data_IF_895561782817
#
_entry.id   IF_895561782817
#
_cell.length_a   1.000
_cell.length_b   1.000
_cell.length_c   1.000
_cell.angle_alpha   90.00
_cell.angle_beta   90.00
_cell.angle_gamma   90.00
#
_symmetry.space_group_name_H-M   'P 1'
#
loop_
_entity.id
_entity.type
_entity.pdbx_description
1 polymer ?
#
# COMPACT_ATOMS: atom_id res chain seq x y z
N UNK A 1 21.89 -8.98 8.35
CA UNK A 1 23.02 -8.19 7.16
C UNK A 1 24.49 -8.18 7.65
N UNK A 2 25.02 -8.92 6.67
CA UNK A 2 26.34 -9.84 6.47
C UNK A 2 27.00 -8.71 6.28
N UNK A 3 28.33 -8.64 7.16
CA UNK A 3 29.77 -8.10 7.14
C UNK A 3 30.65 -8.29 5.58
N UNK A 4 30.28 -7.41 4.57
CA UNK A 4 31.70 -7.66 3.29
C UNK A 4 32.44 -8.34 3.78
N UNK A 5 33.21 -9.27 3.23
CA UNK A 5 34.21 -9.97 3.78
C UNK A 5 35.48 -8.86 3.38
N UNK A 6 36.27 -8.32 4.32
CA UNK A 6 37.63 -7.81 4.19
C UNK A 6 38.43 -8.26 2.84
N UNK A 7 38.78 -7.48 1.46
CA UNK A 7 39.55 -7.78 0.82
C UNK A 7 40.67 -6.84 0.71
N UNK A 8 41.74 -7.67 1.05
CA UNK A 8 42.92 -6.82 1.17
C UNK A 8 43.84 -6.76 -0.18
N UNK A 9 44.43 -5.84 -0.70
CA UNK A 9 45.14 -5.59 -1.66
C UNK A 9 47.30 -5.81 -1.67
N UNK A 10 47.32 -6.78 -1.72
CA UNK A 10 48.61 -6.86 -1.39
C UNK A 10 49.53 -6.57 -2.56
N UNK A 11 50.26 -5.51 -2.32
CA UNK A 11 51.35 -5.31 -3.19
C UNK A 11 52.65 -5.41 -2.79
N UNK A 12 53.15 -6.56 -3.98
CA UNK A 12 54.78 -6.79 -3.47
C UNK A 12 55.83 -6.36 -4.96
N UNK A 13 56.75 -5.65 -3.75
CA UNK A 13 58.02 -5.27 -5.06
C UNK A 13 58.75 -6.38 -4.92
N UNK A 14 59.97 -6.13 -6.05
CA UNK A 14 60.29 -7.69 -7.07
C UNK A 14 61.89 -7.24 -6.15
N UNK A 15 62.31 -6.52 -5.46
CA UNK A 15 63.86 -6.84 -4.78
C UNK A 15 64.29 -5.67 -3.88
N UNK A 16 63.76 -6.00 -2.53
CA UNK A 16 63.77 -5.57 -1.11
C UNK A 16 62.79 -5.82 0.07
N UNK A 17 63.04 -5.29 1.46
CA UNK A 17 62.62 -5.99 2.08
C UNK A 17 60.93 -5.81 1.83
N UNK A 18 59.90 -6.60 1.91
CA UNK A 18 58.40 -6.49 1.71
C UNK A 18 57.58 -6.30 2.39
N UNK A 19 57.15 -4.89 2.58
CA UNK A 19 56.45 -3.83 3.87
C UNK A 19 54.43 -4.65 2.65
N UNK A 20 53.95 -4.95 4.12
CA UNK A 20 52.51 -5.62 3.41
C UNK A 20 51.54 -4.42 4.34
N UNK A 21 51.01 -3.77 3.24
CA UNK A 21 50.42 -2.11 3.67
C UNK A 21 49.10 -3.29 3.96
N UNK A 22 48.25 -3.05 4.59
CA UNK A 22 46.74 -3.65 4.65
C UNK A 22 45.58 -2.09 4.35
N UNK A 23 45.69 -1.84 3.14
CA UNK A 23 44.83 -1.04 2.32
C UNK A 23 43.26 -1.69 2.35
N UNK A 24 42.17 -0.71 2.82
CA UNK A 24 40.78 -1.13 2.75
C UNK A 24 40.59 -1.26 0.95
N UNK A 25 39.90 -2.21 0.76
CA UNK A 25 39.50 -2.47 -0.73
C UNK A 25 39.16 -1.22 -1.50
N UNK A 26 39.25 -0.84 -3.22
CA UNK A 26 38.55 0.10 -3.56
C UNK A 26 36.76 0.35 -3.75
N UNK A 27 36.19 -1.04 -3.02
CA UNK A 27 34.94 -1.04 -2.74
C UNK A 27 34.44 -0.60 -1.61
N UNK A 28 35.17 -0.73 -0.65
CA UNK A 28 35.29 -0.52 0.87
C UNK A 28 35.24 1.31 1.34
N UNK A 29 36.52 1.77 0.42
CA UNK A 29 36.42 2.84 0.39
C UNK A 29 34.97 4.04 0.00
N UNK A 30 34.73 3.15 -1.20
CA UNK A 30 33.74 3.60 -1.76
C UNK A 30 32.39 3.68 -0.90
N UNK A 31 32.24 2.22 -0.06
CA UNK A 31 31.10 2.26 0.84
C UNK A 31 31.18 3.28 2.13
N UNK A 32 32.39 3.85 2.33
CA UNK A 32 33.03 4.24 3.76
C UNK A 32 33.02 5.91 2.94
N UNK A 33 32.11 6.01 1.34
CA UNK A 33 32.28 7.47 1.05
C UNK A 33 33.62 8.52 1.17
N UNK A 34 34.65 7.60 1.14
CA UNK A 34 36.30 8.29 1.41
C UNK A 34 36.29 8.48 -0.37
N UNK A 35 35.91 7.41 -1.24
CA UNK A 35 35.80 7.48 -2.55
C UNK A 35 34.04 7.61 -3.05
N UNK A 36 34.38 9.12 -4.30
CA UNK A 36 32.77 9.06 -4.73
C UNK A 36 32.36 7.55 -5.09
N UNK A 37 30.78 7.13 -4.60
CA UNK A 37 30.18 6.56 -4.88
C UNK A 37 29.56 6.48 -6.56
N UNK A 38 30.22 5.94 -7.46
CA UNK A 38 29.23 5.65 -8.26
C UNK A 38 27.52 6.00 -8.19
N UNK A 39 26.64 6.79 -9.12
CA UNK A 39 25.48 7.19 -8.74
C UNK A 39 24.41 6.34 -9.05
N UNK A 40 23.60 5.86 -8.08
CA UNK A 40 22.47 5.05 -8.71
C UNK A 40 21.51 4.73 -9.85
N UNK A 41 22.05 4.10 -10.80
CA UNK A 41 21.14 4.15 -11.81
C UNK A 41 20.30 4.60 -11.86
N UNK A 42 19.30 5.40 -12.94
CA UNK A 42 17.62 6.01 -12.53
C UNK A 42 17.06 4.82 -12.73
N UNK A 43 15.91 4.39 -11.89
CA UNK A 43 14.87 3.69 -11.69
C UNK A 43 14.57 3.27 -12.76
N UNK A 44 13.47 2.03 -13.54
CA UNK A 44 13.65 1.41 -14.39
C UNK A 44 12.23 2.51 -15.01
N UNK A 45 11.33 2.47 -14.21
CA UNK A 45 10.18 3.51 -14.68
C UNK A 45 10.20 4.76 -15.05
N UNK A 46 11.29 5.53 -15.09
CA UNK A 46 11.98 6.91 -15.51
C UNK A 46 12.51 6.93 -16.68
N UNK A 47 13.02 5.12 -17.37
CA UNK A 47 13.29 5.28 -18.77
C UNK A 47 12.86 5.13 -19.51
N UNK A 48 13.37 5.51 -20.98
CA UNK A 48 12.30 6.03 -22.18
C UNK A 48 12.55 4.65 -22.34
N UNK A 49 11.21 3.78 -22.85
CA UNK A 49 10.52 2.65 -23.12
C UNK A 49 11.48 1.87 -24.10
N UNK A 50 11.55 3.20 -25.39
CA UNK A 50 12.94 2.69 -26.21
C UNK A 50 14.33 1.85 -26.36
N UNK A 51 14.74 2.30 -24.93
CA UNK A 51 16.38 2.19 -24.73
C UNK A 51 15.98 0.46 -23.58
N UNK A 52 15.02 0.24 -22.79
CA UNK A 52 14.75 -0.69 -22.54
C UNK A 52 14.86 -1.78 -23.06
N UNK A 53 15.80 -2.91 -22.75
CA UNK A 53 15.98 -4.44 -22.94
C UNK A 53 14.90 -5.38 -22.53
N UNK A 54 14.68 -6.27 -23.01
CA UNK A 54 14.04 -7.59 -23.22
C UNK A 54 13.75 -8.00 -21.84
N UNK A 55 14.67 -7.95 -21.23
CA UNK A 55 14.87 -8.54 -19.34
C UNK A 55 14.07 -7.16 -18.76
N UNK A 56 14.66 -6.41 -18.75
CA UNK A 56 14.16 -5.29 -17.72
C UNK A 56 13.02 -5.02 -18.41
N UNK A 57 12.15 -5.08 -19.91
CA UNK A 57 10.72 -5.02 -19.41
C UNK A 57 9.75 -5.95 -18.88
N UNK A 58 10.36 -7.36 -18.93
CA UNK A 58 10.04 -8.31 -18.17
C UNK A 58 9.98 -8.23 -16.43
N UNK A 59 10.70 -7.82 -15.91
CA UNK A 59 10.83 -7.37 -14.71
C UNK A 59 10.14 -6.14 -14.39
N UNK A 60 9.63 -5.29 -15.21
CA UNK A 60 8.75 -4.15 -15.15
C UNK A 60 7.81 -4.73 -14.80
N UNK A 61 6.87 -5.95 -16.12
CA UNK A 61 5.65 -6.90 -16.00
C UNK A 61 5.68 -7.34 -14.64
N UNK A 62 6.83 -7.95 -13.98
CA UNK A 62 6.24 -8.72 -13.24
C UNK A 62 6.23 -7.97 -11.98
N UNK A 63 6.80 -6.66 -12.08
CA UNK A 63 6.24 -5.98 -10.46
C UNK A 63 5.04 -4.94 -10.86
N UNK A 64 4.55 -4.74 -12.11
CA UNK A 64 2.88 -4.50 -12.99
C UNK A 64 2.20 -5.17 -12.05
N UNK A 65 2.38 -6.55 -12.34
CA UNK A 65 1.23 -7.49 -12.22
C UNK A 65 1.26 -7.76 -10.50
N UNK A 66 2.59 -7.55 -9.55
CA UNK A 66 2.49 -8.09 -8.43
C UNK A 66 1.71 -6.93 -7.82
N UNK A 67 2.02 -5.34 -8.19
CA UNK A 67 1.33 -4.29 -7.54
C UNK A 67 0.07 -4.16 -7.89
N UNK A 68 -0.55 -4.98 -9.18
CA UNK A 68 -1.88 -5.10 -9.58
C UNK A 68 -2.68 -6.23 -8.61
N UNK A 69 -2.33 -7.48 -8.74
CA UNK A 69 -2.51 -8.07 -7.82
C UNK A 69 -3.38 -7.58 -6.12
N UNK A 70 -2.25 -6.94 -5.75
CA UNK A 70 -2.36 -5.96 -4.17
C UNK A 70 -3.50 -4.52 -4.19
N UNK A 71 -3.80 -3.88 -4.97
CA UNK A 71 -4.57 -3.13 -5.55
C UNK A 71 -5.69 -3.70 -5.35
N UNK A 72 -5.98 -4.97 -6.58
CA UNK A 72 -7.25 -5.54 -6.54
C UNK A 72 -8.03 -6.29 -5.14
N UNK A 73 -6.37 -6.99 -4.47
CA UNK A 73 -7.25 -7.24 -2.90
C UNK A 73 -7.55 -6.34 -1.86
N UNK A 74 -7.32 -5.10 -2.00
CA UNK A 74 -7.27 -4.18 -1.40
C UNK A 74 -8.71 -3.30 -1.49
N UNK A 75 -9.80 -3.79 -2.97
CA UNK A 75 -10.92 -3.29 -3.15
C UNK A 75 -11.59 -4.22 -2.25
N UNK A 76 -12.25 -3.28 -1.64
CA UNK A 76 -13.35 -3.31 -0.41
C UNK A 76 -13.81 -4.02 0.20
N UNK A 77 -12.74 -4.36 1.54
CA UNK A 77 -13.33 -5.04 2.41
C UNK A 77 -14.25 -4.01 3.37
N UNK A 78 -15.40 -4.24 3.27
CA UNK A 78 -16.70 -3.05 4.53
C UNK A 78 -16.43 -3.79 5.66
N UNK A 79 -16.04 -3.03 6.32
CA UNK A 79 -15.89 -3.25 8.17
C UNK A 79 -17.18 -2.34 8.42
N UNK A 80 -17.14 -3.37 9.29
CA UNK A 80 -18.67 -3.04 10.69
C UNK A 80 -18.69 -1.63 11.06
N UNK A 81 -19.01 -1.07 11.31
CA UNK A 81 -19.05 0.30 12.19
C UNK A 81 -19.14 -0.42 13.64
N UNK A 82 -18.38 -0.08 14.30
CA UNK A 82 -18.55 -0.33 16.02
C UNK A 82 -19.45 0.94 16.39
N UNK A 83 -20.38 0.52 17.39
CA UNK A 83 -21.54 1.18 18.16
C UNK A 83 -20.76 2.36 18.91
N UNK A 84 -19.34 2.41 19.22
CA UNK A 84 -18.55 3.92 19.50
C UNK A 84 -18.45 4.56 18.54
N UNK A 85 -18.86 4.84 17.26
CA UNK A 85 -18.82 6.04 16.67
C UNK A 85 -19.56 7.19 16.96
N UNK A 86 -19.19 8.02 17.10
CA UNK A 86 -19.84 9.47 18.06
C UNK A 86 -20.79 10.45 17.12
N UNK A 87 -20.66 9.83 15.66
CA UNK A 87 -21.93 10.51 14.92
C UNK A 87 -23.06 9.71 14.54
N UNK A 88 -23.62 10.71 15.05
CA UNK A 88 -25.47 9.93 15.03
C UNK A 88 -25.67 9.39 13.52
N UNK A 89 -26.11 8.38 13.86
CA UNK A 89 -26.73 7.19 12.88
C UNK A 89 -28.09 8.14 11.69
N UNK A 90 -28.11 8.13 10.67
CA UNK A 90 -29.42 8.43 10.22
C UNK A 90 -30.36 7.37 10.26
N UNK A 91 -31.01 7.35 11.38
CA UNK A 91 -32.38 7.08 11.56
C UNK A 91 -33.22 6.79 10.44
N UNK A 92 -33.79 5.90 10.57
CA UNK A 92 -34.84 5.47 9.02
C UNK A 92 -35.98 6.31 9.02
N UNK A 93 -36.02 6.99 7.89
CA UNK A 93 -37.79 7.94 7.94
C UNK A 93 -38.87 6.62 7.30
N UNK A 94 -39.43 6.37 8.35
CA UNK A 94 -40.28 5.35 7.90
C UNK A 94 -41.15 5.89 6.93
N UNK A 95 -41.73 5.08 5.64
CA UNK A 95 -42.04 5.58 4.67
C UNK A 95 -44.09 5.49 5.12
N UNK A 96 -44.72 6.38 4.26
CA UNK A 96 -46.29 5.99 4.68
C UNK A 96 -46.73 4.45 4.68
N UNK A 97 -46.05 3.44 3.51
CA UNK A 97 -46.72 2.50 3.76
C UNK A 97 -45.84 1.38 4.70
N UNK A 98 -45.18 1.86 5.59
CA UNK A 98 -44.56 1.30 6.54
C UNK A 98 -44.66 0.80 7.62
N UNK A 99 -45.50 -0.85 8.23
CA UNK A 99 -45.94 -1.09 9.94
C UNK A 99 -44.79 -0.39 10.49
N UNK A 100 -44.98 0.65 11.47
CA UNK A 100 -44.21 0.22 12.70
C UNK A 100 -44.55 -0.52 13.88
N UNK A 101 -43.55 -1.06 14.64
CA UNK A 101 -43.31 -2.43 15.03
C UNK A 101 -42.59 -2.01 16.40
N UNK A 102 -43.21 -2.08 17.45
CA UNK A 102 -42.81 -1.93 19.08
C UNK A 102 -42.29 -2.90 19.17
N UNK A 103 -41.18 -2.99 19.78
CA UNK A 103 -41.11 -4.34 21.26
C UNK A 103 -41.25 -4.11 22.23
N UNK A 104 -42.14 -5.04 22.84
CA UNK A 104 -42.39 -4.58 24.58
C UNK A 104 -41.30 -5.37 25.21
N UNK A 105 -40.92 -4.86 26.64
CA UNK A 105 -40.11 -5.49 27.33
C UNK A 105 -39.84 -7.03 27.23
N UNK A 106 -41.43 -7.60 26.94
CA UNK A 106 -41.45 -9.13 26.93
C UNK A 106 -41.00 -9.76 25.74
N UNK A 107 -40.48 -9.48 25.13
CA UNK A 107 -39.69 -9.51 23.52
C UNK A 107 -40.65 -9.94 22.67
N UNK A 108 -41.78 -9.24 22.80
CA UNK A 108 -43.07 -9.41 22.04
C UNK A 108 -43.27 -8.28 21.20
N UNK A 109 -43.95 -8.73 20.38
CA UNK A 109 -43.96 -7.68 19.03
C UNK A 109 -45.47 -6.67 18.77
N UNK A 110 -45.60 -5.63 18.54
CA UNK A 110 -46.99 -5.08 18.74
C UNK A 110 -47.19 -4.02 17.65
N UNK A 111 -47.89 -4.23 16.65
CA UNK A 111 -48.21 -2.55 15.62
C UNK A 111 -48.28 -1.73 16.23
N UNK A 112 -47.40 -0.45 16.10
CA UNK A 112 -47.58 0.66 16.77
C UNK A 112 -48.42 1.67 14.81
N UNK A 113 -49.14 2.62 15.63
CA UNK A 113 -49.88 3.22 14.46
C UNK A 113 -49.37 4.33 14.06
N UNK A 114 -49.62 4.03 12.47
CA UNK A 114 -49.07 4.76 11.22
C UNK A 114 -49.38 5.83 10.83
N UNK A 115 -50.82 5.86 11.70
CA UNK A 115 -51.68 6.93 10.99
C UNK A 115 -51.56 8.67 10.99
N UNK A 116 -50.33 8.92 11.37
CA UNK A 116 -49.74 10.68 11.30
C UNK A 116 -49.33 10.93 9.87
N UNK A 117 -48.57 10.21 9.06
CA UNK A 117 -47.83 10.45 7.67
C UNK A 117 -48.63 11.01 6.38
N UNK A 118 -48.35 11.82 5.97
CA UNK A 118 -49.49 12.38 4.55
C UNK A 118 -48.82 11.86 3.40
N UNK A 119 -49.88 11.02 2.43
CA UNK A 119 -49.66 10.39 1.23
C UNK A 119 -48.82 10.70 0.94
N UNK A 120 -47.53 10.08 -0.35
CA UNK A 120 -46.95 10.47 -0.86
C UNK A 120 -47.40 11.17 -2.33
N UNK A 121 -47.25 12.66 -2.46
CA UNK A 121 -47.57 13.21 -3.44
C UNK A 121 -46.77 13.35 -5.28
N UNK A 122 -47.35 12.43 -5.98
CA UNK A 122 -46.59 12.23 -7.05
C UNK A 122 -47.04 13.43 -7.85
N UNK A 123 -45.58 14.04 -8.32
CA UNK A 123 -46.01 15.32 -9.19
C UNK A 123 -45.68 14.69 -10.22
N UNK A 124 -46.43 14.77 -11.37
CA UNK A 124 -45.89 14.13 -12.60
C UNK A 124 -45.68 15.96 -13.78
N UNK A 125 -44.35 15.43 -14.08
CA UNK A 125 -43.45 16.13 -15.04
C UNK A 125 -43.99 16.30 -16.15
N UNK A 126 -44.50 17.23 -16.53
CA UNK A 126 -45.05 16.77 -18.18
C UNK A 126 -43.99 17.20 -19.19
#
# INVERSE_FOLDING_TARGET
>A
MGIPAETFNVKTVACGPTFVFKDRSKEALRNMYIIKRTPSPPPLEERFLSSLRRCELREMQKQLKARKGQQAAAVQIKRERSDDNPRPRKGARPSPESTLLEILDDDTVREAWTAALPPKVVIELD
#
